data_IF_232549339266
#
_entry.id   IF_232549339266
#
_cell.length_a   1.000
_cell.length_b   1.000
_cell.length_c   1.000
_cell.angle_alpha   90.00
_cell.angle_beta   90.00
_cell.angle_gamma   90.00
#
_symmetry.space_group_name_H-M   'P 1'
#
loop_
_entity.id
_entity.type
_entity.pdbx_description
1 polymer ?
#
# COMPACT_ATOMS: atom_id res chain seq x y z
N UNK A 1 16.61 -4.57 10.79
CA UNK A 1 15.72 -4.04 9.71
C UNK A 1 15.87 -4.05 8.48
N UNK A 2 15.64 -4.23 7.55
CA UNK A 2 15.57 -4.05 5.64
C UNK A 2 14.13 -3.22 5.10
N UNK A 3 14.86 -2.43 4.56
CA UNK A 3 13.57 -1.56 3.40
C UNK A 3 14.13 -2.35 2.24
N UNK A 4 12.80 -2.48 1.68
CA UNK A 4 12.76 -3.55 0.13
C UNK A 4 11.64 -2.94 -0.57
N UNK A 5 11.44 -2.83 -1.95
CA UNK A 5 10.53 -3.23 -3.01
C UNK A 5 9.77 -4.80 -2.68
N UNK A 6 8.23 -4.45 -1.64
CA UNK A 6 7.20 -5.43 -2.05
C UNK A 6 7.15 -6.00 -3.16
N UNK A 7 6.75 -7.23 -3.32
CA UNK A 7 6.82 -8.35 -4.29
C UNK A 7 5.26 -9.39 -4.06
N UNK A 8 4.53 -9.44 -5.06
CA UNK A 8 3.21 -10.29 -5.23
C UNK A 8 3.01 -11.36 -4.02
N UNK A 9 4.64 -11.90 -3.43
CA UNK A 9 4.58 -13.30 -2.84
C UNK A 9 4.22 -12.29 -1.08
N UNK A 10 4.67 -11.05 -0.90
CA UNK A 10 4.74 -10.34 0.30
C UNK A 10 3.14 -10.05 0.51
N UNK A 11 1.60 -10.36 -0.28
CA UNK A 11 0.89 -9.60 -0.26
C UNK A 11 -0.30 -10.32 1.00
N UNK A 12 0.54 -11.46 1.53
CA UNK A 12 -0.49 -12.16 2.80
C UNK A 12 0.15 -11.59 3.60
N UNK A 13 1.37 -11.28 4.15
CA UNK A 13 2.01 -9.91 4.80
C UNK A 13 1.54 -8.94 5.00
N UNK A 14 1.67 -8.54 4.37
CA UNK A 14 1.14 -7.19 3.65
C UNK A 14 -0.47 -6.70 4.47
N UNK A 15 -0.86 -7.43 3.77
CA UNK A 15 -2.55 -7.62 4.15
C UNK A 15 -3.03 -7.62 5.75
N UNK A 16 -2.07 -8.83 6.27
CA UNK A 16 -2.57 -9.02 7.51
C UNK A 16 -1.72 -7.84 8.74
N UNK A 17 -0.87 -6.76 7.97
CA UNK A 17 -0.41 -5.33 8.40
C UNK A 17 -1.59 -4.36 8.60
N UNK A 18 -2.44 -4.15 7.07
CA UNK A 18 -3.59 -3.58 7.26
C UNK A 18 -4.62 -3.95 7.87
N UNK A 19 -4.82 -5.24 7.82
CA UNK A 19 -5.90 -5.49 8.94
C UNK A 19 -5.40 -5.78 10.72
N UNK A 20 -4.33 -5.33 11.03
CA UNK A 20 -3.50 -5.57 12.60
C UNK A 20 -4.01 -3.76 12.70
N UNK A 21 -3.91 -2.64 11.87
CA UNK A 21 -3.71 -1.73 11.69
C UNK A 21 -5.38 -0.71 12.01
N UNK A 22 -6.78 -1.70 11.90
CA UNK A 22 -8.22 -1.49 11.62
C UNK A 22 -7.86 -0.73 9.96
N UNK A 23 -6.95 -0.49 8.91
CA UNK A 23 -7.24 0.01 7.70
C UNK A 23 -7.37 -1.26 6.83
N UNK A 24 -8.76 -1.76 6.84
CA UNK A 24 -9.12 -2.70 5.57
C UNK A 24 -9.79 -2.47 4.86
N UNK A 25 -10.35 -0.80 4.99
CA UNK A 25 -10.67 -0.01 4.27
C UNK A 25 -10.12 0.26 3.05
N UNK A 26 -8.77 0.01 2.94
CA UNK A 26 -8.35 -0.02 1.96
C UNK A 26 -8.48 -0.96 0.41
N UNK A 27 -8.38 -2.22 0.51
CA UNK A 27 -8.67 -3.24 0.07
C UNK A 27 -9.16 -4.28 0.39
N UNK A 28 -10.14 -4.39 -0.12
CA UNK A 28 -11.71 -5.84 0.17
C UNK A 28 -11.37 -7.32 0.70
N UNK A 29 -10.01 -7.60 0.05
CA UNK A 29 -9.48 -8.68 0.34
C UNK A 29 -8.03 -9.05 -0.14
N UNK A 30 -7.67 -10.17 0.61
CA UNK A 30 -6.29 -10.30 -0.04
C UNK A 30 -6.03 -10.73 -1.73
N UNK A 31 -6.73 -10.96 -2.39
CA UNK A 31 -6.92 -11.23 -3.81
C UNK A 31 -6.65 -9.94 -4.64
N UNK A 32 -7.79 -9.01 -4.16
CA UNK A 32 -7.15 -7.20 -4.36
C UNK A 32 -5.87 -7.12 -3.52
N UNK A 33 -5.41 -7.23 -2.92
CA UNK A 33 -4.47 -6.45 -2.06
C UNK A 33 -2.82 -6.98 -3.29
N UNK A 34 -2.64 -8.67 -3.56
CA UNK A 34 -1.87 -9.11 -4.45
C UNK A 34 -2.37 -8.41 -5.73
N UNK A 35 -3.62 -8.15 -6.39
CA UNK A 35 -3.51 -7.16 -7.49
C UNK A 35 -3.30 -6.18 -8.15
N UNK A 36 -3.20 -5.36 -6.60
CA UNK A 36 -2.96 -3.63 -6.03
C UNK A 36 -1.13 -4.05 -6.27
N UNK A 37 -1.05 -4.88 -5.94
CA UNK A 37 0.78 -4.84 -5.15
C UNK A 37 1.65 -5.36 -6.88
N UNK A 38 0.79 -6.04 -7.99
CA UNK A 38 0.72 -6.43 -8.95
C UNK A 38 0.99 -5.21 -10.47
N UNK A 39 -0.15 -4.73 -10.21
CA UNK A 39 -0.29 -3.59 -11.06
C UNK A 39 0.77 -2.17 -11.04
N UNK A 40 0.70 -2.11 -9.51
CA UNK A 40 1.76 -1.30 -9.00
C UNK A 40 3.42 -1.30 -9.70
N UNK A 41 3.43 -2.23 -9.30
CA UNK A 41 5.10 -2.85 -9.80
C UNK A 41 4.52 -3.09 -11.41
N UNK A 42 3.84 -3.40 -12.22
CA UNK A 42 3.80 -3.20 -13.61
C UNK A 42 4.16 -1.81 -13.91
N UNK A 43 3.37 -0.79 -13.55
CA UNK A 43 3.60 0.33 -13.47
C UNK A 43 5.37 1.36 -13.04
N UNK A 44 6.11 0.32 -12.48
CA UNK A 44 7.68 0.84 -12.10
C UNK A 44 7.24 1.07 -10.75
N UNK A 45 6.15 1.01 -9.68
CA UNK A 45 6.43 1.95 -8.82
C UNK A 45 5.81 0.63 -7.57
N UNK A 46 6.49 0.16 -7.23
CA UNK A 46 6.02 -1.18 -6.43
C UNK A 46 6.36 -0.63 -5.35
N UNK A 47 4.74 -1.05 -4.27
CA UNK A 47 5.28 -0.52 -2.50
C UNK A 47 6.40 -1.19 -1.98
N UNK A 48 6.53 -0.29 -0.96
CA UNK A 48 8.08 -0.41 -0.26
C UNK A 48 7.48 -1.17 1.12
N UNK A 49 8.26 -2.20 1.56
CA UNK A 49 8.17 -2.34 2.98
C UNK A 49 9.34 -2.68 3.73
N UNK A 50 8.68 -2.02 5.25
CA UNK A 50 9.99 -2.13 6.13
C UNK A 50 9.71 -4.13 7.01
N UNK A 51 11.39 -4.88 6.90
CA UNK A 51 11.16 -5.91 7.25
C UNK A 51 12.12 -6.15 8.73
N UNK A 52 11.71 -6.65 9.41
CA UNK A 52 12.43 -7.31 10.68
C UNK A 52 12.39 -8.48 10.85
N UNK A 53 13.48 -9.31 11.12
CA UNK A 53 13.16 -10.81 11.36
C UNK A 53 12.76 -11.60 10.35
N UNK A 54 12.39 -11.15 9.06
CA UNK A 54 11.44 -11.75 7.68
C UNK A 54 9.82 -11.40 7.84
N UNK A 55 9.97 -10.83 9.10
CA UNK A 55 8.36 -9.81 9.59
C UNK A 55 8.20 -8.74 8.81
N UNK A 56 6.98 -8.48 7.89
CA UNK A 56 6.52 -6.91 7.86
C UNK A 56 6.15 -6.35 8.51
N UNK A 57 6.68 -5.14 9.30
CA UNK A 57 6.31 -4.42 10.21
C UNK A 57 5.27 -3.06 9.26
N UNK A 58 5.72 -2.63 8.24
CA UNK A 58 4.93 -1.78 7.71
C UNK A 58 5.16 -1.69 5.89
N UNK A 59 3.90 -0.77 5.79
CA UNK A 59 3.98 -0.92 4.60
C UNK A 59 3.90 0.86 3.84
N UNK A 60 4.64 1.25 2.75
CA UNK A 60 4.41 2.56 2.32
C UNK A 60 4.25 2.55 0.54
N UNK A 61 3.53 2.60 0.01
CA UNK A 61 2.94 2.79 -1.16
C UNK A 61 3.00 4.66 -1.54
N UNK A 62 2.57 4.36 -3.08
CA UNK A 62 2.13 5.49 -3.78
C UNK A 62 0.63 5.70 -3.85
N UNK A 63 0.02 6.54 -2.90
CA UNK A 63 -1.05 6.41 -3.49
C UNK A 63 -1.08 7.84 -5.18
N UNK A 64 -1.79 7.19 -6.17
CA UNK A 64 -2.28 8.20 -7.23
C UNK A 64 -3.79 8.67 -6.65
N UNK A 65 -4.50 8.13 -5.77
CA UNK A 65 -5.81 8.60 -5.78
C UNK A 65 -5.94 9.99 -6.69
N UNK A 66 -7.35 9.41 -6.93
CA UNK A 66 -7.91 10.36 -7.92
C UNK A 66 -7.19 11.35 -9.36
N UNK A 67 -6.13 11.41 -9.06
CA UNK A 67 -5.15 12.11 -10.00
C UNK A 67 -4.41 11.17 -10.93
N UNK A 68 -4.66 10.04 -11.24
CA UNK A 68 -4.52 9.15 -12.19
C UNK A 68 -5.59 8.16 -12.35
N UNK A 69 -6.37 8.47 -13.06
CA UNK A 69 -8.09 7.59 -13.20
C UNK A 69 -8.09 6.19 -13.75
N UNK A 70 -6.64 6.34 -14.96
CA UNK A 70 -6.33 4.55 -15.15
C UNK A 70 -5.84 3.95 -14.34
N UNK A 71 -5.59 4.32 -12.87
CA UNK A 71 -4.91 3.72 -12.13
C UNK A 71 -6.20 3.16 -11.00
N UNK A 72 -7.67 3.34 -11.03
CA UNK A 72 -8.77 2.83 -10.22
C UNK A 72 -9.09 4.11 -9.19
N UNK A 73 -9.55 5.20 -9.21
CA UNK A 73 -9.80 5.88 -8.77
C UNK A 73 -11.28 5.31 -7.96
N UNK A 74 -11.61 5.23 -7.33
CA UNK A 74 -13.02 4.69 -6.80
C UNK A 74 -12.91 4.00 -5.48
N UNK A 75 -13.12 3.84 -4.35
CA UNK A 75 -13.39 4.95 -2.92
C UNK A 75 -12.86 5.33 -2.17
N UNK A 76 -13.47 6.63 -1.66
CA UNK A 76 -12.66 7.21 -0.51
C UNK A 76 -14.54 7.15 0.38
N UNK A 77 -14.49 6.65 1.56
CA UNK A 77 -15.25 7.77 2.64
C UNK A 77 -14.06 7.70 3.85
N UNK A 78 -13.56 8.67 4.06
CA UNK A 78 -12.96 9.29 5.61
C UNK A 78 -11.33 8.81 5.81
N UNK A 79 -10.29 8.95 4.78
CA UNK A 79 -8.94 8.71 5.33
C UNK A 79 -8.50 10.53 5.50
N UNK A 80 -7.73 10.78 6.82
CA UNK A 80 -7.36 11.91 6.86
C UNK A 80 -5.69 11.73 6.15
N UNK A 81 -5.90 12.73 4.93
CA UNK A 81 -4.65 12.99 4.80
C UNK A 81 -4.17 14.21 5.15
N UNK A 82 -2.43 13.74 5.55
CA UNK A 82 -1.94 14.10 6.45
C UNK A 82 -1.06 14.84 5.11
N UNK A 83 -0.86 16.24 4.57
CA UNK A 83 -0.51 17.05 3.97
C UNK A 83 0.74 17.59 4.76
N UNK A 84 1.77 17.13 4.92
CA UNK A 84 3.22 17.97 4.97
C UNK A 84 3.18 19.02 4.02
N UNK A 85 2.98 19.87 5.05
CA UNK A 85 3.16 21.16 4.55
C UNK A 85 4.77 21.59 4.68
N UNK A 86 5.42 22.02 3.21
CA UNK A 86 6.88 22.15 3.29
C UNK A 86 6.87 24.02 4.43
N UNK A 87 7.79 23.28 5.60
CA UNK A 87 7.96 24.92 5.95
C UNK A 87 9.57 25.63 5.42
N UNK A 88 8.86 26.82 5.35
CA UNK A 88 10.04 27.93 5.08
C UNK A 88 10.83 28.01 6.05
#
# INVERSE_FOLDING_TARGET
MKIREATVDDAARIYAVHASNDATDEWDDLAECREQIARMTDLGTPPIVAEIDGHIVGEMKVWWGQDIPELGGEKQEDSPSVFVRENP
#
